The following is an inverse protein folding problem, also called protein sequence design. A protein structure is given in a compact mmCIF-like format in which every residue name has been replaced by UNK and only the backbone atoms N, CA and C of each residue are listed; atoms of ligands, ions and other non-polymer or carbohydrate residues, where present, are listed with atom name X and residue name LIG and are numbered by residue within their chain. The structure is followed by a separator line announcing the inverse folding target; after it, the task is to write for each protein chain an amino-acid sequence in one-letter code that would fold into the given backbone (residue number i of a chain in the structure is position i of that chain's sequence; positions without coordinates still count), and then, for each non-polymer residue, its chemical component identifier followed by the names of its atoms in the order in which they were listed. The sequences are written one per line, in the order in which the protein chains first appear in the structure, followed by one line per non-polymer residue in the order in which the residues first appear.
data_IF_250392188880
#
_entry.id   IF_250392188880
#
_cell.length_a   1.000
_cell.length_b   1.000
_cell.length_c   1.000
_cell.angle_alpha   90.00
_cell.angle_beta   90.00
_cell.angle_gamma   90.00
#
_symmetry.space_group_name_H-M   'P 1'
#
loop_
_entity.id
_entity.type
_entity.pdbx_description
1 polymer ?
#
# COMPACT_ATOMS: atom_id res chain seq x y z
N UNK A 1 15.81 5.35 17.92
CA UNK A 1 16.00 6.71 17.00
C UNK A 1 16.07 8.06 17.86
N UNK A 2 16.69 8.04 18.83
CA UNK A 2 16.97 9.73 19.29
C UNK A 2 16.04 10.63 18.15
N UNK A 3 15.34 11.23 18.51
CA UNK A 3 15.08 12.50 18.62
C UNK A 3 15.86 13.68 18.02
N UNK A 4 16.47 13.48 16.40
CA UNK A 4 17.28 14.46 16.02
C UNK A 4 16.14 15.53 16.32
N UNK A 5 17.16 16.67 17.28
CA UNK A 5 16.36 17.92 17.41
C UNK A 5 16.31 18.91 16.42
N UNK A 6 15.40 19.03 15.94
CA UNK A 6 14.95 19.83 15.23
C UNK A 6 15.55 21.38 14.67
N UNK A 7 16.74 21.57 13.84
CA UNK A 7 17.02 22.59 13.79
C UNK A 7 16.47 23.48 12.47
N UNK A 8 15.94 24.31 13.14
CA UNK A 8 14.84 25.26 12.51
C UNK A 8 15.43 25.95 11.42
N UNK A 9 15.12 25.50 10.29
CA UNK A 9 15.25 26.06 9.07
C UNK A 9 15.70 28.11 9.19
N UNK A 10 17.07 28.32 8.46
CA UNK A 10 16.57 30.16 8.95
C UNK A 10 15.62 30.93 9.24
N UNK A 11 14.70 30.77 7.98
CA UNK A 11 13.92 31.17 7.42
C UNK A 11 12.35 30.30 8.61
N UNK A 12 12.27 30.16 9.38
CA UNK A 12 11.06 29.16 10.13
C UNK A 12 10.52 30.73 11.12
N UNK A 13 9.53 30.85 11.44
CA UNK A 13 9.10 31.97 12.00
C UNK A 13 9.24 31.99 13.59
N UNK A 14 9.51 32.53 14.26
CA UNK A 14 9.67 32.09 15.43
C UNK A 14 8.22 31.77 16.61
N UNK A 15 8.39 30.40 17.34
CA UNK A 15 7.14 30.00 17.46
C UNK A 15 6.30 30.89 18.71
N UNK A 16 5.62 31.40 18.17
CA UNK A 16 4.59 32.01 19.18
C UNK A 16 3.52 31.08 19.44
N UNK A 17 3.63 31.45 20.83
CA UNK A 17 2.16 30.59 21.90
C UNK A 17 0.49 30.71 20.50
N UNK A 18 0.19 31.71 20.02
CA UNK A 18 -1.16 31.87 19.45
C UNK A 18 -0.73 30.97 18.09
N UNK A 19 0.58 31.16 17.38
CA UNK A 19 0.63 30.09 15.70
C UNK A 19 0.86 28.75 16.48
N UNK A 20 1.09 28.45 17.12
CA UNK A 20 1.37 27.00 17.93
C UNK A 20 0.13 26.65 18.02
N UNK A 21 -0.75 27.20 18.85
CA UNK A 21 -2.36 26.67 18.86
C UNK A 21 -2.86 27.09 17.63
N UNK A 22 -2.71 27.50 16.71
CA UNK A 22 -3.85 27.69 15.67
C UNK A 22 -3.39 26.80 14.69
N UNK A 23 -1.97 26.60 14.54
CA UNK A 23 -1.46 25.64 13.94
C UNK A 23 -2.11 23.87 14.53
N UNK A 24 -1.63 23.76 15.72
CA UNK A 24 -2.27 22.55 15.95
C UNK A 24 -3.72 21.91 15.83
N UNK A 25 -4.39 23.26 15.94
CA UNK A 25 -5.98 23.41 15.91
C UNK A 25 -6.16 22.81 14.29
N UNK A 26 -5.44 23.35 12.96
CA UNK A 26 -5.45 23.37 11.84
C UNK A 26 -5.26 22.01 11.77
N UNK A 27 -3.75 21.14 12.08
CA UNK A 27 -3.64 20.09 11.88
C UNK A 27 -4.99 18.59 12.22
N UNK A 28 -5.06 19.03 13.26
CA UNK A 28 -5.98 18.18 13.98
C UNK A 28 -7.77 18.42 13.21
N UNK A 29 -7.78 19.12 12.96
CA UNK A 29 -8.89 19.48 11.77
C UNK A 29 -8.61 18.70 10.21
N UNK A 30 -7.09 18.84 9.72
CA UNK A 30 -6.82 17.98 8.64
C UNK A 30 -7.46 16.59 8.55
N UNK A 31 -6.48 16.10 9.97
CA UNK A 31 -7.09 14.52 10.30
C UNK A 31 -8.17 13.91 10.50
N UNK A 32 -9.06 14.86 10.67
CA UNK A 32 -10.86 14.62 11.10
C UNK A 32 -11.33 14.79 9.62
N UNK A 33 -10.73 15.44 8.56
CA UNK A 33 -11.62 16.11 7.58
C UNK A 33 -11.10 14.42 6.51
N UNK A 34 -12.09 14.03 6.09
CA UNK A 34 -12.47 13.06 5.04
C UNK A 34 -12.42 13.62 3.43
N UNK A 35 -12.87 14.70 3.49
CA UNK A 35 -13.00 15.62 2.46
C UNK A 35 -11.53 15.64 1.25
N UNK A 36 -11.82 15.51 0.04
CA UNK A 36 -11.18 15.68 -1.00
C UNK A 36 -10.89 17.08 -1.23
N UNK A 37 -11.27 17.69 -0.65
CA UNK A 37 -10.81 19.03 -0.80
C UNK A 37 -10.11 19.96 0.48
N UNK A 38 -9.26 21.33 0.12
CA UNK A 38 -8.54 22.00 0.92
C UNK A 38 -8.84 22.36 2.69
N UNK A 39 -8.31 21.63 3.38
CA UNK A 39 -8.34 21.58 4.81
C UNK A 39 -8.28 23.27 5.34
N UNK A 40 -9.23 23.62 5.94
CA UNK A 40 -9.32 25.48 6.10
C UNK A 40 -9.42 25.15 7.40
N UNK A 41 -9.64 26.14 8.44
CA UNK A 41 -9.39 26.64 9.57
C UNK A 41 -10.00 27.80 9.65
N UNK A 42 -11.14 27.89 10.30
CA UNK A 42 -11.57 29.58 9.97
C UNK A 42 -10.90 30.28 11.46
N UNK A 43 -10.42 31.39 11.44
CA UNK A 43 -9.85 32.29 12.48
C UNK A 43 -10.80 32.79 12.86
N UNK A 44 -11.94 32.21 13.48
CA UNK A 44 -12.91 33.08 14.59
C UNK A 44 -13.05 33.08 15.75
N UNK A 45 -13.79 34.42 15.98
CA UNK A 45 -13.70 34.61 17.96
C UNK A 45 -13.27 32.90 18.83
N UNK A 46 -13.93 32.01 18.59
CA UNK A 46 -13.41 30.58 19.05
C UNK A 46 -12.36 30.04 19.29
N UNK A 47 -11.63 30.16 17.53
CA UNK A 47 -10.33 29.61 17.05
C UNK A 47 -9.17 29.95 17.14
N UNK A 48 -9.48 31.54 17.31
CA UNK A 48 -8.67 32.76 17.69
C UNK A 48 -9.33 33.84 18.59
N UNK A 49 -9.55 33.68 19.60
CA UNK A 49 -9.57 35.12 20.37
C UNK A 49 -9.04 36.07 20.23
N UNK A 50 -7.64 36.17 20.33
CA UNK A 50 -6.36 37.07 20.32
C UNK A 50 -6.87 37.88 19.32
N UNK A 51 -7.31 37.66 18.43
CA UNK A 51 -7.51 38.37 17.28
C UNK A 51 -9.02 39.27 17.08
N UNK A 52 -10.21 38.91 18.40
CA UNK A 52 -10.80 39.85 18.33
C UNK A 52 -11.05 40.27 20.00
N UNK A 53 -10.41 39.73 20.86
CA UNK A 53 -10.81 40.37 22.25
C UNK A 53 -9.72 40.92 23.00
N UNK A 54 -8.08 41.24 21.76
CA UNK A 54 -7.42 42.58 21.80
C UNK A 54 -8.05 43.56 21.99
N UNK A 55 -7.76 44.48 23.21
CA UNK A 55 -7.90 45.30 23.26
C UNK A 55 -7.16 46.88 22.42
N UNK A 56 -5.65 46.36 21.82
CA UNK A 56 -4.68 46.41 21.66
C UNK A 56 -4.33 46.38 20.28
N UNK A 57 -4.70 47.87 18.91
CA UNK A 57 -4.52 47.51 17.98
C UNK A 57 -2.92 47.11 17.32
N UNK A 58 -1.97 47.43 18.19
CA UNK A 58 -0.62 47.09 17.79
C UNK A 58 -0.56 45.79 18.15
N UNK A 59 -1.36 45.17 18.83
CA UNK A 59 -1.15 43.22 19.53
C UNK A 59 -1.89 43.17 17.73
N UNK A 60 -3.20 43.33 17.51
CA UNK A 60 -3.73 42.62 16.52
C UNK A 60 -2.85 42.80 15.52
N UNK A 61 -1.95 43.62 15.13
CA UNK A 61 -1.00 44.29 13.70
C UNK A 61 0.01 43.04 13.99
N UNK A 62 0.32 43.29 15.20
CA UNK A 62 1.96 41.97 15.18
C UNK A 62 1.44 40.74 15.15
N UNK A 63 -0.08 40.30 15.86
CA UNK A 63 -0.49 38.94 15.19
C UNK A 63 -0.44 38.78 13.90
N UNK A 64 -1.17 39.26 12.71
CA UNK A 64 -1.19 39.83 11.99
C UNK A 64 -0.08 39.60 11.04
N UNK A 65 1.50 40.19 11.20
CA UNK A 65 2.68 39.84 10.80
C UNK A 65 3.28 38.90 10.99
N UNK A 66 2.52 37.88 12.24
CA UNK A 66 3.05 36.69 12.66
C UNK A 66 2.72 35.54 11.47
N UNK A 67 1.15 35.83 11.25
CA UNK A 67 0.37 35.11 10.24
C UNK A 67 0.93 34.84 8.94
N UNK A 68 1.70 36.38 8.38
CA UNK A 68 1.89 36.52 7.45
C UNK A 68 3.54 36.07 7.15
N UNK A 69 4.10 35.78 8.37
CA UNK A 69 5.62 35.27 8.12
C UNK A 69 5.36 33.90 8.14
N UNK A 70 4.17 32.96 9.10
CA UNK A 70 3.63 31.48 8.98
C UNK A 70 3.08 31.14 7.15
N UNK A 71 2.65 32.28 6.34
CA UNK A 71 2.03 32.15 5.32
C UNK A 71 3.65 32.32 4.48
N UNK A 72 4.13 33.06 4.70
CA UNK A 72 5.96 32.82 3.85
C UNK A 72 6.37 31.96 3.64
N UNK A 73 6.48 30.57 5.06
CA UNK A 73 7.14 29.57 4.67
C UNK A 73 6.49 28.99 3.40
N UNK A 74 4.95 28.53 3.38
CA UNK A 74 4.31 27.91 2.07
C UNK A 74 3.35 27.15 3.09
N UNK A 75 3.71 26.36 4.42
CA UNK A 75 3.38 25.43 4.92
C UNK A 75 1.67 25.93 5.39
N UNK A 76 0.74 27.26 5.25
CA UNK A 76 -0.03 27.76 5.40
C UNK A 76 -0.43 28.32 4.29
N UNK A 77 -1.74 28.76 4.16
CA UNK A 77 -2.29 30.03 3.03
C UNK A 77 -3.36 30.81 3.90
N UNK A 78 -3.58 32.22 4.10
CA UNK A 78 -4.08 32.78 4.38
C UNK A 78 -5.18 33.20 3.71
N UNK A 79 -6.13 33.13 3.27
CA UNK A 79 -7.39 33.37 2.74
C UNK A 79 -8.24 34.46 3.14
N UNK A 80 -8.91 35.64 3.13
CA UNK A 80 -9.54 36.37 3.15
C UNK A 80 -10.82 37.05 1.87
N UNK A 81 -11.95 37.13 2.61
CA UNK A 81 -13.27 37.44 2.10
C UNK A 81 -12.93 38.83 1.35
N UNK A 82 -13.21 39.00 -0.01
CA UNK A 82 -13.23 40.67 -0.42
C UNK A 82 -13.29 41.95 0.44
N UNK A 83 -12.13 42.87 0.38
CA UNK A 83 -12.34 43.99 1.22
C UNK A 83 -14.06 44.57 0.83
N UNK A 84 -14.07 45.43 1.95
CA UNK A 84 -14.96 46.33 2.44
C UNK A 84 -14.83 47.42 2.97
N UNK A 85 -15.25 48.35 2.27
CA UNK A 85 -15.26 49.74 3.01
C UNK A 85 -15.26 50.15 4.28
N UNK A 86 -14.18 50.38 5.40
CA UNK A 86 -13.67 50.30 6.52
C UNK A 86 -14.05 48.77 7.57
N UNK A 87 -13.72 47.53 6.68
CA UNK A 87 -13.91 46.35 6.94
C UNK A 87 -12.08 45.66 7.48
N UNK A 88 -12.58 45.68 8.75
CA UNK A 88 -11.01 44.82 9.80
C UNK A 88 -10.82 43.53 9.02
N UNK A 89 -9.46 43.54 9.63
CA UNK A 89 -9.20 41.93 9.51
C UNK A 89 -9.95 40.94 9.95
N UNK A 90 -10.79 41.31 11.03
CA UNK A 90 -11.78 39.93 11.70
C UNK A 90 -12.54 40.01 10.69
N UNK A 91 -13.09 41.07 10.10
CA UNK A 91 -14.27 41.47 9.20
C UNK A 91 -14.01 40.30 8.03
N UNK A 92 -13.04 40.21 7.74
CA UNK A 92 -12.74 39.53 6.12
C UNK A 92 -12.88 38.14 6.71
N UNK A 93 -13.40 37.20 7.39
CA UNK A 93 -13.49 35.87 8.10
C UNK A 93 -12.12 35.42 7.81
N UNK A 94 -11.30 35.84 8.25
CA UNK A 94 -9.55 34.85 8.23
C UNK A 94 -10.13 33.30 7.83
N UNK A 95 -8.95 32.91 7.29
CA UNK A 95 -9.22 31.76 7.08
C UNK A 95 -7.85 30.68 6.33
N UNK A 96 -7.12 30.26 7.29
CA UNK A 96 -6.26 29.13 7.05
C UNK A 96 -6.36 27.95 6.21
N UNK A 97 -5.60 27.96 5.12
CA UNK A 97 -5.34 27.01 4.67
C UNK A 97 -4.11 26.35 4.72
N UNK A 98 -4.43 25.03 5.01
CA UNK A 98 -3.19 23.68 5.35
C UNK A 98 -3.08 23.51 3.72
N UNK A 99 -1.50 23.78 3.50
CA UNK A 99 -0.75 23.37 2.06
C UNK A 99 0.51 21.94 2.36
N UNK A 100 1.13 21.72 3.55
CA UNK A 100 2.23 21.31 4.07
C UNK A 100 1.38 20.89 5.65
N UNK A 101 1.43 19.28 5.76
CA UNK A 101 0.99 18.75 7.00
C UNK A 101 2.30 18.70 8.01
N UNK A 102 2.90 18.03 7.03
CA UNK A 102 4.49 17.62 7.57
C UNK A 102 5.52 18.49 8.06
N UNK A 103 6.01 19.56 7.67
CA UNK A 103 6.27 20.80 7.89
C UNK A 103 6.27 21.77 8.75
N UNK A 104 4.25 21.52 9.10
CA UNK A 104 3.75 22.03 9.70
C UNK A 104 3.59 21.60 11.02
N UNK A 105 3.42 20.20 10.73
CA UNK A 105 3.23 19.39 12.44
C UNK A 105 5.14 18.87 12.99
N UNK A 106 5.67 18.95 12.42
CA UNK A 106 7.59 18.93 12.53
C UNK A 106 7.69 20.21 13.40
N UNK A 107 7.22 21.90 13.01
CA UNK A 107 7.37 22.96 13.41
C UNK A 107 6.52 22.94 14.76
N UNK A 108 5.44 22.76 15.08
CA UNK A 108 4.22 23.11 15.77
C UNK A 108 4.42 21.84 17.05
N UNK A 109 5.51 21.33 16.88
CA UNK A 109 5.27 20.13 17.45
C UNK A 109 4.70 19.11 18.04
N UNK A 110 3.82 18.76 16.65
CA UNK A 110 2.51 18.12 16.56
C UNK A 110 2.35 16.49 16.21
N UNK A 111 2.18 15.90 17.11
CA UNK A 111 2.31 14.45 16.71
C UNK A 111 1.22 13.47 16.08
N UNK A 112 1.05 13.50 14.78
CA UNK A 112 -0.07 13.19 14.23
C UNK A 112 -0.68 11.75 14.56
N UNK A 113 -2.20 11.62 14.38
CA UNK A 113 -2.88 10.49 15.37
C UNK A 113 -2.46 9.47 14.70
N UNK A 114 -2.15 9.38 13.92
CA UNK A 114 -1.43 8.02 13.66
C UNK A 114 -0.19 7.44 14.25
N UNK A 115 0.63 8.52 14.23
CA UNK A 115 1.99 8.22 14.99
C UNK A 115 1.63 8.05 16.56
N UNK A 116 0.58 8.73 17.11
CA UNK A 116 0.42 8.58 18.67
C UNK A 116 -0.56 7.48 18.86
N UNK A 117 -1.58 7.00 17.46
CA UNK A 117 -2.18 5.37 18.06
C UNK A 117 -1.13 4.20 18.00
N UNK A 118 0.32 4.54 17.37
CA UNK A 118 1.19 3.85 16.91
C UNK A 118 2.24 3.24 18.45
N UNK A 119 2.33 4.70 18.93
CA UNK A 119 3.17 4.82 19.98
C UNK A 119 2.33 4.08 21.29
N UNK A 120 1.36 4.65 21.33
CA UNK A 120 -0.11 3.83 22.19
C UNK A 120 -0.31 2.41 22.25
N UNK A 121 -0.25 1.93 21.34
CA UNK A 121 -0.15 -0.10 21.04
C UNK A 121 1.03 -0.31 20.96
N UNK A 122 2.07 0.29 20.47
CA UNK A 122 3.31 0.06 21.17
C UNK A 122 3.51 -0.26 22.96
N UNK A 123 3.04 0.74 23.48
CA UNK A 123 3.49 0.62 24.76
C UNK A 123 2.46 0.04 25.36
N UNK A 124 1.01 -0.17 24.83
CA UNK A 124 -0.05 -0.95 25.13
C UNK A 124 1.06 -2.71 25.39
N UNK A 125 1.62 -2.68 24.00
CA UNK A 125 1.95 -4.10 23.81
C UNK A 125 3.40 -4.70 24.75
N UNK A 126 3.74 -3.73 25.00
CA UNK A 126 5.43 -3.85 26.51
C UNK A 126 4.56 -4.29 27.68
N UNK A 127 3.28 -3.18 27.90
CA UNK A 127 2.73 -3.67 29.26
C UNK A 127 1.95 -5.27 29.45
N UNK A 128 1.48 -5.38 28.07
CA UNK A 128 0.66 -6.44 27.79
C UNK A 128 1.67 -8.20 27.81
N UNK A 129 2.81 -7.83 27.30
CA UNK A 129 3.65 -8.49 27.28
C UNK A 129 3.95 -9.04 28.66
N UNK A 130 5.03 -8.02 29.76
CA UNK A 130 4.92 -8.00 31.10
C UNK A 130 3.93 -8.57 31.99
N UNK A 131 2.85 -8.56 31.60
CA UNK A 131 1.46 -8.90 32.44
C UNK A 131 0.97 -10.21 32.19
N UNK A 132 1.48 -10.52 30.79
CA UNK A 132 1.06 -11.98 29.90
C UNK A 132 2.84 -13.02 29.49
N UNK A 133 3.97 -13.12 29.74
CA UNK A 133 5.08 -14.11 29.41
C UNK A 133 4.99 -14.68 29.00
N UNK A 134 3.82 -15.85 28.89
CA UNK A 134 3.64 -16.68 28.09
C UNK A 134 3.11 -16.72 26.71
N UNK A 135 2.89 -15.56 26.32
CA UNK A 135 1.68 -15.27 25.30
C UNK A 135 3.02 -13.72 24.51
N UNK A 136 4.10 -13.69 25.08
CA UNK A 136 5.23 -12.76 25.09
C UNK A 136 6.33 -13.51 23.88
N UNK A 137 6.41 -12.90 22.82
CA UNK A 137 7.28 -13.19 21.52
C UNK A 137 8.76 -13.73 22.79
N UNK A 138 9.60 -14.29 21.87
CA UNK A 138 11.08 -14.62 22.49
C UNK A 138 11.85 -13.51 22.94
N UNK A 139 11.77 -12.91 22.44
CA UNK A 139 12.57 -11.60 22.42
C UNK A 139 11.19 -9.90 22.04
N UNK A 140 11.02 -9.94 23.01
CA UNK A 140 9.36 -9.07 23.42
C UNK A 140 10.29 -7.30 22.77
N UNK A 141 11.62 -6.70 23.03
CA UNK A 141 12.29 -5.70 22.76
C UNK A 141 12.87 -6.06 21.14
N UNK A 142 13.13 -6.81 20.78
CA UNK A 142 13.16 -6.78 19.65
C UNK A 142 11.93 -6.46 18.40
N UNK A 143 10.89 -7.29 18.90
CA UNK A 143 9.85 -6.86 18.20
C UNK A 143 8.98 -5.66 18.33
N UNK A 144 9.29 -4.61 19.35
CA UNK A 144 8.80 -3.66 19.07
C UNK A 144 9.61 -2.57 19.04
N UNK A 145 10.69 -3.04 18.68
CA UNK A 145 12.33 -2.03 18.01
C UNK A 145 11.59 -2.20 16.57
N UNK A 146 11.34 -3.35 15.83
CA UNK A 146 10.58 -3.44 14.12
C UNK A 146 9.84 -3.08 14.14
N UNK A 147 8.94 -2.58 14.84
CA UNK A 147 7.02 -2.30 14.62
C UNK A 147 7.24 -1.04 14.56
N UNK A 148 8.42 -0.22 15.70
CA UNK A 148 8.68 1.44 15.39
C UNK A 148 9.90 1.42 13.94
N UNK A 149 10.21 0.92 13.44
CA UNK A 149 10.86 1.08 12.05
C UNK A 149 9.57 1.12 10.71
N UNK A 150 8.95 -0.58 11.35
CA UNK A 150 8.48 -1.20 10.32
C UNK A 150 6.47 -1.00 10.37
N UNK A 151 6.02 0.24 10.24
CA UNK A 151 4.55 -0.17 10.85
C UNK A 151 3.59 -0.73 10.15
N UNK A 152 2.46 -1.49 10.97
CA UNK A 152 1.66 -2.28 9.99
C UNK A 152 0.54 -1.44 10.03
N UNK A 153 0.78 -0.43 8.91
CA UNK A 153 -0.40 0.83 8.10
C UNK A 153 -1.71 -0.16 8.50
N UNK A 154 -1.81 -0.61 7.61
CA UNK A 154 -3.47 -1.20 7.79
C UNK A 154 -3.97 -1.86 9.06
N UNK A 155 -3.61 -1.82 10.06
CA UNK A 155 -3.58 -1.93 11.45
C UNK A 155 -4.40 -0.94 12.11
N UNK A 156 -3.86 0.40 12.03
CA UNK A 156 -4.45 1.73 12.48
C UNK A 156 -5.55 1.82 12.58
N UNK A 157 -6.31 1.21 11.66
CA UNK A 157 -7.76 1.49 11.65
C UNK A 157 -8.40 0.45 12.88
N UNK A 158 -7.69 -0.16 13.79
CA UNK A 158 -8.42 -0.95 14.48
C UNK A 158 -8.32 -0.35 15.75
N UNK A 159 -8.98 -0.60 16.85
CA UNK A 159 -8.51 -0.45 18.17
C UNK A 159 -7.40 -0.85 18.86
N UNK A 160 -6.82 -0.60 19.80
CA UNK A 160 -5.34 -1.17 20.46
C UNK A 160 -5.36 -2.39 21.20
N UNK A 161 -6.48 -2.63 21.45
CA UNK A 161 -7.17 -3.93 22.03
C UNK A 161 -7.01 -5.31 20.56
N UNK A 162 -7.66 -5.07 20.02
CA UNK A 162 -7.99 -5.84 18.60
C UNK A 162 -6.90 -5.65 18.13
N UNK A 163 -5.64 -5.13 17.96
CA UNK A 163 -4.21 -4.84 17.02
C UNK A 163 -3.74 -5.86 17.92
N UNK A 164 -3.74 -5.39 19.27
CA UNK A 164 -2.49 -6.52 20.32
C UNK A 164 -3.32 -8.28 20.08
N UNK A 165 -4.10 -8.21 20.22
CA UNK A 165 -5.03 -9.73 19.72
C UNK A 165 -4.58 -10.02 18.88
N UNK A 166 -4.03 -9.53 17.81
CA UNK A 166 -3.76 -10.19 16.51
C UNK A 166 -2.42 -10.28 16.08
N UNK A 167 -1.99 -9.55 17.34
CA UNK A 167 -0.14 -9.99 17.31
C UNK A 167 -0.23 -10.75 18.17
N UNK A 168 -0.84 -11.17 19.04
CA UNK A 168 -0.90 -12.65 20.39
C UNK A 168 -0.90 -13.71 19.13
N UNK A 169 -2.37 -13.61 18.46
CA UNK A 169 -2.42 -14.99 17.27
C UNK A 169 -1.34 -15.25 16.45
N UNK A 170 -1.28 -14.07 15.97
CA UNK A 170 0.19 -14.19 15.04
C UNK A 170 1.68 -14.93 15.50
N UNK A 171 1.23 -14.33 16.85
CA UNK A 171 2.67 -14.87 17.73
C UNK A 171 2.82 -16.52 18.09
N UNK A 172 1.40 -16.64 18.65
CA UNK A 172 0.88 -17.98 18.73
C UNK A 172 0.83 -19.00 17.49
N UNK A 173 0.65 -18.40 16.23
CA UNK A 173 0.41 -18.90 15.38
C UNK A 173 2.38 -19.56 14.19
N UNK A 174 3.05 -17.84 14.88
CA UNK A 174 4.51 -18.42 14.17
C UNK A 174 5.13 -19.57 15.41
N UNK A 175 4.63 -19.78 16.41
CA UNK A 175 5.36 -20.83 17.73
C UNK A 175 4.24 -22.32 17.05
N UNK A 176 3.37 -22.30 16.81
CA UNK A 176 2.88 -23.44 16.31
C UNK A 176 3.64 -24.59 15.42
N UNK A 177 4.23 -23.66 14.46
CA UNK A 177 4.96 -24.46 13.51
C UNK A 177 4.02 -24.97 12.23
N UNK A 178 3.31 -24.59 12.58
CA UNK A 178 1.99 -25.01 11.33
C UNK A 178 1.99 -24.35 10.19
N UNK A 179 2.66 -25.24 8.92
CA UNK A 179 2.51 -24.76 7.31
C UNK A 179 1.11 -24.12 6.93
N UNK A 180 1.35 -22.97 6.34
CA UNK A 180 0.03 -22.44 6.32
C UNK A 180 0.14 -20.95 5.11
N UNK A 181 -0.29 -20.64 4.02
CA UNK A 181 -0.37 -19.34 3.04
C UNK A 181 -0.35 -18.55 4.01
N UNK A 182 0.94 -17.41 3.34
CA UNK A 182 0.81 -16.27 4.17
C UNK A 182 -0.37 -15.35 3.79
N UNK A 183 -0.75 -15.00 2.90
CA UNK A 183 -2.42 -14.23 2.85
C UNK A 183 -3.27 -14.98 3.64
N UNK A 184 -3.61 -16.02 3.64
CA UNK A 184 -4.73 -17.20 4.68
C UNK A 184 -4.22 -16.39 6.12
N UNK A 185 -3.00 -16.72 6.68
CA UNK A 185 -2.99 -16.39 7.96
C UNK A 185 -3.63 -15.02 8.32
N UNK A 186 -3.03 -14.26 7.10
CA UNK A 186 -2.89 -12.86 6.95
C UNK A 186 -4.56 -12.16 6.97
N UNK A 187 -5.34 -12.88 6.59
CA UNK A 187 -6.54 -12.60 6.24
C UNK A 187 -7.43 -13.03 7.63
N UNK A 188 -6.65 -14.81 7.95
CA UNK A 188 -7.26 -15.21 9.43
C UNK A 188 -6.88 -14.37 10.42
N UNK A 189 -5.99 -13.58 10.68
CA UNK A 189 -5.78 -12.93 12.63
C UNK A 189 -5.93 -11.45 12.07
N UNK A 190 -6.14 -10.71 10.68
CA UNK A 190 -6.53 -9.38 10.24
C UNK A 190 -7.62 -9.21 10.05
N UNK A 191 -8.62 -9.91 10.47
CA UNK A 191 -10.13 -9.46 9.66
C UNK A 191 -10.50 -8.90 8.48
N UNK A 192 -10.19 -10.48 7.65
CA UNK A 192 -9.77 -10.74 6.72
C UNK A 192 -8.60 -9.57 5.93
N UNK A 193 -7.74 -8.90 6.09
CA UNK A 193 -6.91 -7.84 5.78
C UNK A 193 -5.49 -9.02 4.95
N UNK A 194 -5.47 -9.63 3.75
CA UNK A 194 -5.19 -10.44 3.16
C UNK A 194 -3.31 -10.39 3.31
N UNK A 195 -3.13 -8.98 2.72
CA UNK A 195 -2.13 -8.75 2.51
C UNK A 195 -1.02 -7.40 3.25
N UNK A 196 -1.37 -7.44 5.06
CA UNK A 196 -1.04 -6.96 6.01
C UNK A 196 0.41 -7.81 6.32
N UNK A 197 0.70 -8.97 6.09
CA UNK A 197 2.02 -9.67 6.16
C UNK A 197 2.83 -9.78 5.21
N UNK A 198 2.12 -9.14 4.00
CA UNK A 198 2.82 -9.26 2.61
C UNK A 198 4.53 -8.51 2.85
N UNK A 199 5.42 -8.89 2.35
CA UNK A 199 7.41 -8.41 2.81
C UNK A 199 7.32 -8.32 4.60
N UNK A 200 6.85 -8.85 5.39
CA UNK A 200 6.88 -8.77 6.44
C UNK A 200 7.88 -10.29 7.23
N UNK A 201 8.69 -11.25 6.52
CA UNK A 201 8.96 -11.81 7.09
C UNK A 201 10.23 -12.00 8.31
N UNK A 202 11.00 -10.62 8.49
CA UNK A 202 11.46 -10.31 9.55
C UNK A 202 10.76 -10.40 10.98
N UNK A 203 9.75 -9.66 11.05
CA UNK A 203 8.67 -9.65 11.88
C UNK A 203 8.39 -10.80 12.21
N UNK A 204 8.02 -11.95 11.31
CA UNK A 204 7.28 -13.30 11.30
C UNK A 204 8.58 -14.22 11.93
N UNK A 205 9.57 -13.79 11.51
CA UNK A 205 10.71 -14.35 12.36
C UNK A 205 11.31 -14.07 14.14
N UNK A 206 11.06 -12.55 13.91
CA UNK A 206 11.01 -12.13 15.40
C UNK A 206 10.06 -12.61 16.48
N UNK A 207 8.66 -13.19 15.86
CA UNK A 207 7.62 -13.68 16.70
C UNK A 207 7.58 -15.59 16.58
N UNK A 208 8.68 -15.73 16.31
CA UNK A 208 9.01 -17.36 16.02
C UNK A 208 8.77 -18.41 14.89
N UNK A 209 8.43 -17.68 13.70
CA UNK A 209 8.03 -18.30 12.57
C UNK A 209 9.45 -19.32 12.37
N UNK A 210 9.44 -20.43 11.85
CA UNK A 210 9.65 -21.25 11.36
C UNK A 210 10.47 -21.05 10.23
N UNK A 211 11.34 -21.43 9.44
CA UNK A 211 11.60 -21.37 8.09
C UNK A 211 10.72 -22.25 7.22
N UNK A 212 10.08 -21.65 6.09
CA UNK A 212 9.31 -21.88 5.11
C UNK A 212 7.65 -22.17 5.82
N UNK A 213 7.72 -21.60 6.89
CA UNK A 213 6.39 -21.97 7.88
C UNK A 213 4.88 -21.17 6.68
N UNK A 214 5.48 -20.17 6.20
CA UNK A 214 4.52 -19.08 5.81
C UNK A 214 4.64 -19.45 4.25
N UNK A 215 4.27 -19.67 3.13
CA UNK A 215 4.09 -20.06 1.62
C UNK A 215 3.30 -18.87 0.78
N UNK A 216 3.89 -18.79 -0.18
CA UNK A 216 3.28 -17.75 -1.04
C UNK A 216 1.99 -19.05 -1.60
N UNK A 217 0.87 -17.83 -1.87
CA UNK A 217 -0.63 -18.31 -2.61
C UNK A 217 0.33 -19.02 -4.00
N UNK A 218 0.30 -20.05 -4.73
CA UNK A 218 0.75 -20.20 -6.21
C UNK A 218 -0.87 -19.51 -7.08
N UNK A 219 0.06 -19.06 -7.64
CA UNK A 219 -0.27 -17.98 -9.07
C UNK A 219 -1.22 -18.84 -9.71
N UNK A 220 -2.53 -18.70 -9.68
CA UNK A 220 -3.80 -18.94 -10.94
C UNK A 220 -3.37 -18.50 -12.41
N UNK A 221 -3.70 -19.75 -12.64
CA UNK A 221 -3.04 -19.27 -14.63
C UNK A 221 -4.30 -20.09 -15.18
N UNK A 222 -5.27 -19.28 -15.78
CA UNK A 222 -6.42 -19.69 -16.66
C UNK A 222 -5.85 -19.47 -18.12
N UNK A 223 -5.90 -20.89 -18.96
CA UNK A 223 -5.64 -21.60 -19.82
C UNK A 223 -6.55 -21.59 -21.08
N UNK A 224 -6.48 -21.09 -22.07
CA UNK A 224 -7.29 -20.94 -23.29
C UNK A 224 -6.43 -21.77 -24.64
N UNK A 225 -6.15 -22.91 -24.74
CA UNK A 225 -5.45 -23.47 -25.82
C UNK A 225 -6.38 -23.14 -27.20
N UNK A 226 -5.91 -23.10 -28.08
CA UNK A 226 -6.42 -22.94 -29.59
C UNK A 226 -7.27 -24.26 -29.79
N UNK A 227 -8.46 -24.07 -31.14
CA UNK A 227 -9.00 -24.97 -31.51
C UNK A 227 -8.38 -25.53 -32.46
N UNK A 228 -7.62 -27.16 -32.03
CA UNK A 228 -7.00 -27.13 -33.45
C UNK A 228 -7.13 -29.14 -32.83
N UNK A 229 -8.62 -29.22 -33.26
CA UNK A 229 -8.58 -30.74 -33.52
C UNK A 229 -7.56 -31.30 -34.48
N UNK A 230 -6.83 -32.47 -33.72
CA UNK A 230 -5.53 -32.75 -34.66
C UNK A 230 -6.71 -34.01 -35.90
N UNK A 231 -6.93 -33.45 -37.24
CA UNK A 231 -6.44 -34.31 -38.65
C UNK A 231 -5.41 -34.54 -38.54
N UNK A 232 -5.37 -35.47 -38.24
CA UNK A 232 -4.63 -36.92 -38.69
C UNK A 232 -3.21 -36.46 -37.56
N UNK A 233 -3.37 -37.96 -36.37
CA UNK A 233 -2.58 -38.99 -35.88
C UNK A 233 -1.19 -38.37 -35.34
N UNK A 234 -0.82 -37.04 -35.58
CA UNK A 234 0.47 -36.75 -34.84
C UNK A 234 0.29 -35.51 -34.22
N UNK A 235 0.46 -35.46 -32.66
CA UNK A 235 0.36 -34.93 -31.58
C UNK A 235 1.32 -33.76 -31.47
N UNK A 236 1.64 -33.06 -32.63
CA UNK A 236 2.99 -31.89 -32.85
C UNK A 236 2.14 -30.74 -32.62
N UNK A 237 3.02 -29.69 -31.77
CA UNK A 237 2.55 -28.74 -30.96
C UNK A 237 1.08 -28.14 -31.31
N UNK A 238 0.17 -28.68 -30.17
CA UNK A 238 -0.99 -27.88 -30.39
C UNK A 238 -1.39 -26.19 -30.02
N UNK A 239 -0.21 -25.50 -30.11
CA UNK A 239 -0.15 -24.06 -30.07
C UNK A 239 1.01 -23.51 -30.60
N UNK A 240 1.28 -22.54 -31.68
CA UNK A 240 2.58 -21.52 -32.15
C UNK A 240 3.59 -20.61 -31.76
N UNK A 241 2.41 -20.06 -30.11
CA UNK A 241 3.12 -19.17 -29.46
C UNK A 241 1.78 -19.10 -28.36
N UNK A 242 2.38 -18.05 -27.47
CA UNK A 242 1.97 -17.94 -25.80
C UNK A 242 1.70 -16.20 -25.67
N UNK A 243 0.13 -16.23 -25.27
CA UNK A 243 -0.04 -14.72 -25.35
C UNK A 243 -0.56 -14.31 -23.91
N UNK A 244 0.35 -14.04 -23.23
CA UNK A 244 -0.24 -13.47 -21.95
C UNK A 244 -1.00 -12.24 -21.83
N UNK A 245 -2.31 -12.55 -21.05
CA UNK A 245 -3.29 -11.00 -21.39
C UNK A 245 -3.44 -10.83 -19.83
N UNK A 246 -3.50 -9.51 -19.75
CA UNK A 246 -3.64 -8.74 -18.09
C UNK A 246 -4.89 -8.77 -17.43
N UNK A 247 -6.06 -8.74 -18.74
CA UNK A 247 -6.97 -8.37 -17.64
C UNK A 247 -8.21 -10.05 -18.16
N UNK A 248 -8.30 -10.17 -17.02
CA UNK A 248 -9.68 -11.50 -17.14
C UNK A 248 -10.87 -11.27 -17.92
N UNK A 249 -11.68 -10.24 -17.66
CA UNK A 249 -12.52 -9.91 -19.25
C UNK A 249 -11.57 -9.69 -20.79
N UNK A 250 -11.06 -8.93 -20.44
CA UNK A 250 -9.97 -9.25 -21.75
C UNK A 250 -10.08 -10.57 -22.78
N UNK A 251 -9.37 -11.50 -21.33
CA UNK A 251 -9.21 -12.93 -21.33
C UNK A 251 -10.28 -13.90 -22.10
N UNK A 252 -11.39 -13.40 -21.21
CA UNK A 252 -12.54 -14.41 -22.00
C UNK A 252 -13.29 -13.97 -23.27
N UNK A 253 -13.09 -12.39 -23.27
CA UNK A 253 -13.65 -11.82 -24.88
C UNK A 253 -12.65 -12.22 -25.92
N UNK A 254 -11.31 -12.73 -25.53
CA UNK A 254 -10.47 -13.34 -26.75
C UNK A 254 -10.50 -14.62 -27.00
N UNK A 255 -10.98 -15.14 -25.73
CA UNK A 255 -10.90 -16.66 -25.72
C UNK A 255 -12.31 -17.30 -26.33
N UNK A 256 -13.05 -16.53 -26.51
CA UNK A 256 -14.83 -16.50 -26.94
C UNK A 256 -14.48 -16.22 -28.67
N UNK A 257 -14.06 -14.91 -28.98
CA UNK A 257 -13.80 -14.47 -29.88
C UNK A 257 -12.89 -15.02 -31.07
N UNK A 258 -11.74 -15.61 -30.78
CA UNK A 258 -10.38 -15.96 -31.65
C UNK A 258 -10.27 -14.78 -32.57
N UNK A 259 -9.90 -13.96 -32.24
CA UNK A 259 -9.16 -13.55 -33.83
C UNK A 259 -8.35 -14.16 -34.64
N UNK A 260 -8.00 -13.50 -36.36
CA UNK A 260 -7.08 -14.40 -37.03
C UNK A 260 -5.54 -14.21 -36.51
N UNK A 261 -5.07 -13.12 -36.02
CA UNK A 261 -3.65 -12.40 -35.02
C UNK A 261 -3.07 -13.43 -34.17
N UNK A 262 -4.45 -13.82 -33.53
CA UNK A 262 -4.12 -14.95 -31.73
C UNK A 262 -5.00 -17.17 -32.08
N UNK A 263 -5.28 -16.71 -33.55
CA UNK A 263 -5.86 -18.35 -33.75
C UNK A 263 -5.39 -18.99 -33.08
N UNK A 264 -4.30 -19.03 -33.63
CA UNK A 264 -3.07 -21.14 -32.90
C UNK A 264 -2.76 -20.26 -31.76
N UNK A 265 -2.97 -18.42 -30.81
CA UNK A 265 -2.00 -18.70 -29.71
C UNK A 265 -2.47 -19.38 -28.75
N UNK A 266 -1.57 -19.68 -27.58
CA UNK A 266 -2.07 -20.63 -26.16
C UNK A 266 -2.49 -19.04 -25.38
N UNK A 267 -3.87 -18.66 -24.77
CA UNK A 267 -3.95 -17.82 -23.85
C UNK A 267 -3.70 -17.93 -22.58
N UNK A 268 -2.88 -16.74 -22.12
CA UNK A 268 -3.08 -17.04 -20.64
C UNK A 268 -3.71 -15.56 -19.81
N UNK A 269 -4.03 -16.29 -18.54
CA UNK A 269 -4.86 -14.80 -17.89
C UNK A 269 -3.92 -15.41 -16.81
N UNK A 270 -2.84 -14.96 -15.61
CA UNK A 270 -2.29 -14.54 -14.96
C UNK A 270 -3.01 -13.80 -13.68
N UNK A 271 -3.80 -14.21 -12.74
CA UNK A 271 -4.04 -13.43 -11.57
C UNK A 271 -3.59 -12.65 -11.00
N UNK A 272 -2.92 -11.19 -11.33
CA UNK A 272 -2.34 -10.39 -10.52
C UNK A 272 -1.19 -10.50 -10.90
N UNK A 273 -0.66 -11.35 -11.87
CA UNK A 273 1.42 -11.50 -12.11
C UNK A 273 1.57 -11.26 -13.33
N UNK A 274 2.48 -10.97 -13.37
CA UNK A 274 3.63 -10.37 -14.76
C UNK A 274 4.06 -11.40 -14.87
N UNK A 275 3.40 -12.28 -16.63
CA UNK A 275 3.86 -13.36 -17.05
C UNK A 275 5.14 -13.69 -17.38
N UNK A 276 6.02 -12.36 -17.17
CA UNK A 276 7.41 -13.14 -16.97
C UNK A 276 8.18 -13.37 -15.81
N UNK A 277 7.14 -13.55 -14.88
CA UNK A 277 8.04 -13.63 -13.46
C UNK A 277 8.35 -15.08 -13.55
N UNK A 278 9.62 -15.70 -12.71
CA UNK A 278 10.48 -16.76 -12.71
C UNK A 278 9.37 -17.60 -11.71
N UNK A 279 9.14 -17.28 -10.92
CA UNK A 279 7.58 -18.05 -10.34
C UNK A 279 6.72 -18.92 -11.12
N UNK A 280 6.38 -17.99 -12.07
CA UNK A 280 5.20 -19.06 -13.11
C UNK A 280 6.04 -20.13 -13.74
N UNK A 281 7.71 -20.37 -13.97
CA UNK A 281 7.99 -21.31 -14.33
C UNK A 281 8.38 -22.56 -13.31
N UNK A 282 7.80 -22.97 -12.74
CA UNK A 282 8.01 -23.43 -11.19
C UNK A 282 6.39 -23.93 -10.87
N UNK A 283 6.46 -25.32 -11.08
CA UNK A 283 4.95 -26.38 -11.15
C UNK A 283 5.04 -25.81 -9.65
N UNK A 284 5.52 -25.92 -8.26
CA UNK A 284 4.78 -25.81 -7.14
C UNK A 284 4.56 -24.04 -6.68
N UNK A 285 4.62 -23.28 -7.56
CA UNK A 285 4.08 -21.91 -7.81
C UNK A 285 2.70 -21.69 -8.44
N UNK A 286 2.11 -22.26 -9.38
CA UNK A 286 1.25 -22.06 -9.65
C UNK A 286 0.26 -23.40 -9.91
N UNK A 287 -1.10 -22.93 -10.32
CA UNK A 287 -2.14 -24.06 -10.40
C UNK A 287 -2.92 -23.36 -11.86
N UNK A 288 -2.91 -24.44 -12.73
CA UNK A 288 -3.40 -24.55 -13.77
C UNK A 288 -5.13 -24.87 -13.65
N UNK A 289 -5.92 -24.21 -14.96
CA UNK A 289 -7.16 -24.00 -15.03
C UNK A 289 -7.30 -23.83 -16.32
N UNK A 290 -7.85 -25.00 -17.01
CA UNK A 290 -8.48 -25.48 -18.42
C UNK A 290 -9.58 -24.51 -18.83
N UNK A 291 -9.89 -23.30 -19.54
CA UNK A 291 -10.57 -22.75 -20.13
C UNK A 291 -11.77 -23.86 -20.90
N UNK A 292 -13.01 -24.27 -20.31
CA UNK A 292 -13.90 -25.21 -21.20
C UNK A 292 -14.49 -24.12 -22.71
N UNK A 293 -14.77 -24.57 -23.61
CA UNK A 293 -14.45 -26.82 -24.10
C UNK A 293 -12.83 -26.56 -24.37
N UNK A 294 -11.91 -26.87 -23.91
CA UNK A 294 -10.79 -27.49 -24.11
C UNK A 294 -10.75 -28.55 -23.45
N UNK A 295 -9.78 -29.68 -24.83
CA UNK A 295 -9.40 -30.98 -24.16
C UNK A 295 -8.32 -31.46 -23.04
N UNK A 296 -8.53 -31.96 -21.98
CA UNK A 296 -7.50 -32.52 -21.18
C UNK A 296 -6.16 -32.94 -21.55
N UNK A 297 -6.09 -32.85 -22.66
CA UNK A 297 -5.07 -33.65 -23.28
C UNK A 297 -4.13 -32.70 -24.48
N UNK A 298 -4.04 -31.52 -24.13
CA UNK A 298 -3.41 -30.14 -24.05
C UNK A 298 -2.70 -30.35 -23.01
N UNK A 299 -3.04 -30.45 -21.70
CA UNK A 299 -2.14 -29.74 -20.55
C UNK A 299 -1.28 -30.47 -20.41
N UNK A 300 -0.44 -31.88 -20.66
CA UNK A 300 0.68 -32.52 -20.50
C UNK A 300 1.63 -31.59 -21.98
N UNK A 301 1.44 -30.86 -22.68
CA UNK A 301 2.19 -30.18 -23.57
C UNK A 301 2.30 -28.25 -23.26
N UNK A 302 1.00 -28.19 -22.55
CA UNK A 302 1.67 -26.65 -21.95
C UNK A 302 2.32 -26.96 -20.71
N UNK A 303 2.14 -27.93 -19.74
CA UNK A 303 3.10 -27.95 -18.88
C UNK A 303 4.25 -28.38 -19.23
N UNK A 304 4.49 -29.11 -20.12
CA UNK A 304 5.72 -29.28 -20.67
C UNK A 304 6.73 -27.86 -20.81
N UNK A 305 6.12 -27.17 -22.01
CA UNK A 305 6.13 -25.43 -21.87
C UNK A 305 6.58 -24.94 -21.12
N UNK A 306 5.50 -24.80 -20.37
CA UNK A 306 5.64 -23.90 -18.93
C UNK A 306 6.64 -24.61 -17.77
N UNK A 307 6.88 -25.44 -17.27
CA UNK A 307 7.84 -25.90 -16.64
C UNK A 307 9.12 -26.51 -16.73
N UNK A 308 9.36 -26.92 -18.18
CA UNK A 308 10.48 -27.31 -18.83
C UNK A 308 11.59 -26.45 -18.65
N UNK A 309 12.35 -26.57 -17.44
CA UNK A 309 13.73 -26.19 -17.01
C UNK A 309 14.75 -25.23 -18.24
N UNK A 310 14.41 -24.07 -18.11
CA UNK A 310 15.91 -23.17 -17.28
C UNK A 310 16.78 -23.63 -16.85
N UNK A 311 17.10 -25.39 -16.61
CA UNK A 311 17.64 -25.54 -16.57
C UNK A 311 18.94 -26.84 -18.11
N UNK A 312 18.29 -26.64 -18.86
CA UNK A 312 19.31 -27.25 -20.51
C UNK A 312 19.42 -25.94 -21.42
N UNK A 313 20.01 -25.30 -21.59
CA UNK A 313 20.55 -24.39 -22.88
C UNK A 313 21.45 -24.86 -24.07
N UNK A 314 21.13 -26.39 -23.59
CA UNK A 314 21.55 -27.81 -24.50
C UNK A 314 21.39 -28.55 -25.84
N UNK A 315 19.69 -28.27 -25.77
CA UNK A 315 19.13 -29.11 -26.40
C UNK A 315 17.79 -28.44 -27.35
N UNK A 316 18.04 -28.09 -28.47
CA UNK A 316 17.24 -27.32 -29.92
C UNK A 316 15.49 -27.34 -29.19
N UNK A 317 15.19 -27.10 -28.33
CA UNK A 317 13.63 -27.24 -28.02
C UNK A 317 13.51 -25.81 -28.08
N UNK A 318 12.74 -25.65 -29.60
CA UNK A 318 11.45 -24.54 -30.04
C UNK A 318 11.68 -23.44 -28.78
N UNK A 319 12.03 -22.30 -28.36
CA UNK A 319 11.74 -21.52 -28.27
C UNK A 319 10.18 -20.94 -28.50
N UNK A 320 9.13 -20.91 -28.21
CA UNK A 320 7.93 -20.57 -28.16
C UNK A 320 7.97 -18.81 -28.36
N UNK A 321 7.44 -17.86 -29.22
CA UNK A 321 7.35 -16.58 -28.97
C UNK A 321 6.47 -16.43 -28.18
N UNK A 322 6.98 -15.13 -26.78
CA UNK A 322 5.88 -15.32 -26.09
C UNK A 322 5.67 -13.87 -26.25
N UNK A 323 4.25 -13.28 -25.99
CA UNK A 323 3.62 -11.86 -26.33
C UNK A 323 2.94 -11.75 -25.35
N UNK A 324 2.67 -10.18 -24.78
CA UNK A 324 2.05 -9.75 -23.87
C UNK A 324 0.69 -8.27 -24.20
N UNK A 325 -0.43 -9.16 -24.16
CA UNK A 325 -1.32 -7.89 -24.31
C UNK A 325 -1.76 -7.06 -23.21
N UNK A 326 -1.47 -5.77 -23.06
CA UNK A 326 -2.19 -4.77 -22.57
C UNK A 326 -3.15 -3.51 -23.14
N UNK A 327 -3.85 -3.03 -22.52
CA UNK A 327 -4.91 -1.75 -22.96
C UNK A 327 -4.86 -1.69 -24.47
N UNK A 328 -5.60 -3.22 -25.34
CA UNK A 328 -5.22 -3.39 -26.80
C UNK A 328 -4.58 -3.20 -27.55
N UNK A 329 -3.31 -3.48 -26.91
CA UNK A 329 -2.00 -3.21 -27.90
C UNK A 329 -1.16 -4.32 -27.56
N UNK A 330 -0.88 -5.29 -28.78
CA UNK A 330 0.40 -6.57 -28.84
C UNK A 330 1.78 -5.91 -28.75
N UNK A 331 2.00 -6.39 -27.37
CA UNK A 331 3.48 -5.69 -26.97
C UNK A 331 4.56 -7.15 -27.68
N UNK A 332 5.69 -7.10 -28.61
CA UNK A 332 6.63 -7.63 -28.77
C UNK A 332 7.37 -7.66 -27.49
N UNK A 333 8.01 -8.54 -26.35
CA UNK A 333 8.99 -7.95 -25.79
C UNK A 333 8.37 -7.88 -24.14
N UNK A 334 8.92 -7.96 -23.12
CA UNK A 334 8.30 -7.30 -22.17
C UNK A 334 9.17 -6.07 -21.34
N UNK A 335 9.93 -5.57 -21.62
CA UNK A 335 10.28 -4.13 -21.93
C UNK A 335 10.34 -2.99 -22.38
N UNK A 336 9.42 -3.36 -23.55
CA UNK A 336 9.62 -1.71 -23.96
C UNK A 336 8.06 -1.07 -23.88
N UNK A 337 7.06 -1.48 -23.11
CA UNK A 337 5.71 -0.71 -22.24
C UNK A 337 6.29 0.15 -20.76
N UNK A 338 6.87 0.93 -21.63
CA UNK A 338 7.00 2.32 -19.80
C UNK A 338 5.74 2.89 -20.13
N UNK A 339 5.15 3.44 -19.17
CA UNK A 339 4.05 3.76 -18.81
C UNK A 339 3.96 5.15 -19.14
N UNK A 340 3.27 6.16 -19.97
CA UNK A 340 2.74 7.59 -19.60
C UNK A 340 1.82 7.50 -18.19
#
# INVERSE_FOLDING_TARGET
MDSQPFIPSPDSPAPHPFLLRVSQSLLAKAERSSATGPVRLSLDRKAAPELYDAVDADQIQLLRMQIDDLCHTGWVRLRLEDPRAFASFGDRKPKLELSDFDALAAWAGYTPRAQRWRQQWRAHLAEYWVATPLQAPSDPAAVLDHLARNPLLPVECLSVEEATLSITLLTALCRSGQAIALREASASIFQGRAKVLDHREELLRLLGAAHEQFADTPAQLLLAPPYRTAADGDATAAFTEVLFIENLVTFEHMADTRGSSWADSLLIYAAGFRGSTRKLRMRANCRLYLRAPAPSIVLPEIERWLFSTAAHHSDGQTSLPVYFFRRSRLCRHADTCKPV
#
